data_IF_132364954500
#
_entry.id   IF_132364954500
#
_cell.length_a   1.000
_cell.length_b   1.000
_cell.length_c   1.000
_cell.angle_alpha   90.00
_cell.angle_beta   90.00
_cell.angle_gamma   90.00
#
_symmetry.space_group_name_H-M   'P 1'
#
loop_
_entity.id
_entity.type
_entity.pdbx_description
1 polymer ?
#
# COMPACT_ATOMS: atom_id res chain seq x y z
N UNK A 1 1.70 9.99 -1.95
CA UNK A 1 1.93 8.84 -2.65
C UNK A 1 3.29 8.52 -2.46
N UNK A 2 3.84 6.92 -2.25
CA UNK A 2 5.44 6.62 -1.90
C UNK A 2 5.96 7.37 -3.48
N UNK A 3 7.18 7.74 -3.02
CA UNK A 3 7.87 8.23 -4.02
C UNK A 3 8.86 6.49 -4.53
N UNK A 4 9.21 6.51 -5.50
CA UNK A 4 9.91 5.28 -5.95
C UNK A 4 11.05 4.93 -5.33
N UNK A 5 11.50 6.46 -4.33
CA UNK A 5 13.27 6.08 -3.82
C UNK A 5 12.49 5.43 -2.36
N UNK A 6 11.43 6.19 -1.82
CA UNK A 6 10.52 5.46 -0.69
C UNK A 6 10.09 4.37 -0.58
N UNK A 7 9.69 3.86 -1.94
CA UNK A 7 9.40 2.14 -2.13
C UNK A 7 10.69 1.30 -1.89
N UNK A 8 11.64 2.07 -2.59
CA UNK A 8 12.84 0.46 -2.68
C UNK A 8 13.39 0.56 -1.30
N UNK A 9 13.48 1.35 -0.13
CA UNK A 9 14.05 1.38 0.93
C UNK A 9 12.79 0.99 2.05
N UNK A 10 11.91 0.63 1.64
CA UNK A 10 10.81 0.20 2.26
C UNK A 10 10.58 -1.52 1.97
N UNK A 11 10.36 -1.50 0.59
CA UNK A 11 9.90 -2.84 -0.10
C UNK A 11 10.71 -4.12 0.41
N UNK A 12 11.87 -4.01 0.72
CA UNK A 12 12.77 -4.92 1.62
C UNK A 12 12.36 -5.55 2.72
N UNK A 13 11.63 -4.69 3.34
CA UNK A 13 11.91 -4.70 4.89
C UNK A 13 10.15 -4.85 5.16
N UNK A 14 9.32 -4.67 3.98
CA UNK A 14 7.50 -5.12 3.86
C UNK A 14 7.57 -6.71 3.28
N UNK A 15 8.53 -7.13 2.66
CA UNK A 15 9.26 -8.41 2.31
C UNK A 15 9.37 -9.16 3.47
N UNK A 16 10.10 -8.56 4.26
CA UNK A 16 10.96 -9.53 5.37
C UNK A 16 10.12 -9.95 6.58
N UNK A 17 9.29 -9.06 6.56
CA UNK A 17 7.95 -9.22 7.57
C UNK A 17 6.89 -10.47 7.00
N UNK A 18 6.73 -10.35 5.58
CA UNK A 18 5.80 -11.19 4.81
C UNK A 18 5.55 -12.44 5.26
N UNK A 19 4.62 -13.17 5.66
CA UNK A 19 3.88 -14.53 5.94
C UNK A 19 4.37 -14.78 4.48
N UNK A 20 4.78 -16.18 4.40
CA UNK A 20 5.30 -16.65 2.82
C UNK A 20 3.71 -17.77 2.90
N UNK A 21 3.40 -18.16 3.61
CA UNK A 21 1.65 -19.09 3.07
C UNK A 21 0.95 -17.52 2.59
N UNK A 22 1.05 -16.47 2.18
CA UNK A 22 -0.08 -15.86 1.75
C UNK A 22 0.05 -15.63 0.53
N UNK A 23 -1.09 -15.57 -0.44
CA UNK A 23 -0.97 -14.98 -1.82
C UNK A 23 -0.35 -13.78 -2.51
N UNK A 24 1.01 -13.69 -2.79
CA UNK A 24 1.15 -12.33 -3.12
C UNK A 24 0.78 -11.27 -3.48
N UNK A 25 0.26 -9.96 -3.37
CA UNK A 25 -0.19 -8.91 -3.48
C UNK A 25 0.16 -8.39 -4.89
N UNK A 26 -1.03 -8.42 -5.63
CA UNK A 26 -0.49 -8.17 -7.39
C UNK A 26 -0.04 -6.33 -7.32
N UNK A 27 -0.03 -5.42 -6.77
CA UNK A 27 0.92 -4.36 -6.36
C UNK A 27 0.46 -3.90 -5.10
N UNK A 28 1.87 -4.03 -4.06
CA UNK A 28 2.23 -4.05 -2.70
C UNK A 28 2.43 -2.29 -2.41
N UNK A 29 2.82 -2.14 -3.92
CA UNK A 29 2.83 -0.34 -3.35
C UNK A 29 1.86 0.52 -3.49
N UNK A 30 1.19 0.08 -4.67
CA UNK A 30 0.06 0.72 -4.51
C UNK A 30 -0.94 0.47 -3.25
N UNK A 31 -1.00 -0.50 -2.76
CA UNK A 31 -1.51 -0.82 -1.16
C UNK A 31 -1.11 0.18 -0.11
N UNK A 32 -0.01 -0.12 -0.30
CA UNK A 32 0.76 0.53 0.94
C UNK A 32 0.71 2.43 0.71
N UNK A 33 0.83 2.69 -0.45
CA UNK A 33 0.65 4.31 -0.64
C UNK A 33 -1.40 4.21 -0.24
N UNK A 34 -1.82 3.63 -0.81
CA UNK A 34 -3.30 3.29 0.10
C UNK A 34 -3.89 3.97 1.54
N UNK A 35 -2.96 3.24 2.16
CA UNK A 35 -3.14 2.64 3.56
C UNK A 35 -2.03 4.05 4.37
N UNK A 36 -1.34 4.62 3.39
CA UNK A 36 -0.43 5.69 4.04
C UNK A 36 -1.25 7.32 4.02
N UNK A 37 -2.02 7.35 2.72
CA UNK A 37 -2.82 8.04 2.22
C UNK A 37 -4.15 8.46 3.09
N UNK A 38 -4.65 7.41 3.33
CA UNK A 38 -5.93 7.29 4.60
C UNK A 38 -5.74 7.47 5.93
N UNK A 39 -4.50 7.13 6.31
CA UNK A 39 -4.03 7.55 7.37
C UNK A 39 -3.69 9.17 7.53
N UNK A 40 -3.29 9.81 6.69
CA UNK A 40 -3.07 11.13 7.03
C UNK A 40 -3.74 12.25 6.90
N UNK A 41 -5.19 11.60 5.92
CA UNK A 41 -6.10 12.97 5.85
C UNK A 41 -7.19 11.82 6.74
N UNK A 42 -7.25 10.63 8.09
CA UNK A 42 -8.30 10.70 8.67
C UNK A 42 -9.46 9.80 8.08
N UNK A 43 -9.32 9.55 7.03
CA UNK A 43 -10.15 9.30 5.41
C UNK A 43 -10.84 7.74 5.79
N UNK A 44 -12.32 7.41 5.60
CA UNK A 44 -12.80 6.23 5.39
C UNK A 44 -12.42 5.50 4.25
N UNK A 45 -12.78 4.47 4.07
CA UNK A 45 -11.83 3.23 3.00
C UNK A 45 -12.54 3.72 1.84
N UNK A 46 -13.93 3.89 1.59
CA UNK A 46 -14.51 4.25 0.91
C UNK A 46 -13.68 5.78 -0.14
N UNK A 47 -13.28 6.76 0.59
CA UNK A 47 -13.06 7.90 0.11
C UNK A 47 -11.36 8.10 -0.32
N UNK A 48 -10.80 6.82 -0.31
CA UNK A 48 -9.80 6.39 -0.84
C UNK A 48 -9.96 6.74 -2.51
N UNK A 49 -9.00 7.74 -3.32
CA UNK A 49 -9.20 8.12 -5.04
C UNK A 49 -8.87 6.81 -5.24
N UNK A 50 -9.47 6.93 -6.69
CA UNK A 50 -9.01 5.41 -7.60
C UNK A 50 -7.90 5.81 -8.26
N UNK A 51 -6.80 6.42 -7.94
CA UNK A 51 -5.17 6.17 -8.80
C UNK A 51 -4.58 5.02 -7.54
N UNK A 52 -5.51 5.40 -6.15
CA UNK A 52 -4.81 4.58 -5.40
C UNK A 52 -5.04 3.18 -5.46
N UNK A 53 -6.14 2.99 -5.95
CA UNK A 53 -6.69 1.60 -6.64
C UNK A 53 -8.09 1.10 -5.91
N UNK A 54 -9.29 0.43 -6.67
CA UNK A 54 -10.31 0.23 -5.98
C UNK A 54 -10.17 -0.16 -4.76
N UNK A 55 -11.21 0.26 -3.40
CA UNK A 55 -10.87 -0.24 -1.78
C UNK A 55 -11.31 -1.38 -2.26
N UNK A 56 -12.01 -1.96 -2.70
CA UNK A 56 -12.76 -3.44 -2.05
C UNK A 56 -11.91 -4.47 -3.00
N UNK A 57 -10.84 -4.45 -3.35
CA UNK A 57 -9.86 -5.40 -3.77
C UNK A 57 -8.99 -5.63 -2.72
#
# INVERSE_FOLDING_TARGET
>A
MLSDAQWSELEPLVEACRPKAKTPPQDLQRTLSAILWRHRNGAKWRAIPEELGPWWR
#
